data_IF_804137640474
#
_entry.id   IF_804137640474
#
_cell.length_a   1.000
_cell.length_b   1.000
_cell.length_c   1.000
_cell.angle_alpha   90.00
_cell.angle_beta   90.00
_cell.angle_gamma   90.00
#
_symmetry.space_group_name_H-M   'P 1'
#
loop_
_entity.id
_entity.type
_entity.pdbx_description
1 polymer ?
#
# COMPACT_ATOMS: atom_id res chain seq x y z
N UNK A 1 13.98 -4.72 0.60
CA UNK A 1 14.89 -6.26 -0.49
C UNK A 1 13.59 -7.05 -1.05
N UNK A 2 13.13 -7.45 -0.39
CA UNK A 2 11.63 -8.56 -0.74
C UNK A 2 10.86 -7.56 -1.29
N UNK A 3 10.03 -6.33 -1.28
CA UNK A 3 9.49 -5.66 -2.29
C UNK A 3 9.44 -5.93 -3.12
N UNK A 4 11.06 -5.83 -3.52
CA UNK A 4 11.52 -5.09 -4.88
C UNK A 4 11.98 -6.95 -5.63
N UNK A 5 12.07 -7.93 -4.97
CA UNK A 5 12.71 -8.93 -5.43
C UNK A 5 11.11 -9.84 -6.32
N UNK A 6 10.04 -9.49 -5.08
CA UNK A 6 8.95 -9.79 -4.93
C UNK A 6 8.02 -9.30 -6.39
N UNK A 7 8.73 -8.14 -6.49
CA UNK A 7 8.18 -7.20 -8.36
C UNK A 7 8.57 -7.55 -9.38
N UNK A 8 10.19 -7.80 -8.84
CA UNK A 8 11.23 -8.35 -10.37
C UNK A 8 10.26 -9.52 -10.97
N UNK A 9 10.11 -10.79 -9.64
CA UNK A 9 9.56 -12.39 -10.09
C UNK A 9 8.21 -11.75 -10.80
N UNK A 10 7.18 -11.02 -10.11
CA UNK A 10 5.92 -11.00 -11.07
C UNK A 10 6.26 -9.96 -12.02
N UNK A 11 6.69 -9.11 -12.56
CA UNK A 11 7.48 -9.38 -13.89
C UNK A 11 7.84 -10.49 -14.93
N UNK A 12 8.55 -10.94 -14.33
CA UNK A 12 8.67 -12.55 -14.84
C UNK A 12 7.26 -13.04 -15.35
N UNK A 13 6.59 -13.22 -14.27
CA UNK A 13 5.53 -13.80 -14.34
C UNK A 13 4.48 -13.19 -15.31
N UNK A 14 4.25 -11.81 -15.50
CA UNK A 14 3.70 -11.18 -16.34
C UNK A 14 3.96 -10.67 -17.49
N UNK A 15 4.92 -11.55 -17.72
CA UNK A 15 5.24 -11.70 -19.59
C UNK A 15 5.22 -12.89 -19.78
N UNK A 16 4.70 -13.73 -19.35
CA UNK A 16 4.04 -15.61 -19.32
C UNK A 16 1.91 -15.16 -19.14
N UNK A 17 1.86 -14.77 -18.40
CA UNK A 17 0.62 -14.40 -17.72
C UNK A 17 -0.28 -13.21 -17.63
N UNK A 18 -1.73 -13.70 -17.67
CA UNK A 18 -2.31 -12.65 -17.64
C UNK A 18 -2.17 -11.59 -16.57
N UNK A 19 -2.72 -10.40 -16.21
CA UNK A 19 -2.73 -9.98 -15.67
C UNK A 19 -3.40 -10.11 -14.27
N UNK A 20 -4.95 -10.19 -14.53
CA UNK A 20 -6.37 -10.73 -13.58
C UNK A 20 -5.24 -12.29 -12.96
N UNK A 21 -4.86 -13.12 -14.07
CA UNK A 21 -4.47 -14.37 -13.02
C UNK A 21 -3.37 -14.38 -12.39
N UNK A 22 -2.42 -13.59 -12.28
CA UNK A 22 -1.54 -12.85 -11.95
C UNK A 22 -1.70 -12.85 -10.45
N UNK A 23 -2.88 -11.52 -10.59
CA UNK A 23 -3.22 -11.26 -9.53
C UNK A 23 -4.13 -12.16 -8.62
N UNK A 24 -4.73 -12.57 -8.84
CA UNK A 24 -5.25 -14.19 -7.68
C UNK A 24 -4.32 -14.48 -7.95
N UNK A 25 -3.77 -15.03 -8.53
CA UNK A 25 -2.55 -16.09 -7.79
C UNK A 25 -1.82 -15.22 -6.34
N UNK A 26 -1.74 -13.70 -6.33
CA UNK A 26 -0.93 -13.26 -5.81
C UNK A 26 -1.89 -12.55 -4.08
N UNK A 27 -3.12 -12.91 -4.38
CA UNK A 27 -4.19 -12.42 -3.17
C UNK A 27 -4.41 -13.91 -2.53
N UNK A 28 -4.63 -15.17 -3.52
CA UNK A 28 -4.50 -16.41 -2.44
C UNK A 28 -3.18 -16.84 -1.58
N UNK A 29 -2.11 -16.36 -2.66
CA UNK A 29 -1.01 -16.72 -1.81
C UNK A 29 -1.13 -15.79 -0.30
N UNK A 30 -0.88 -14.62 -0.46
CA UNK A 30 -1.28 -13.91 1.24
C UNK A 30 -2.54 -13.98 1.54
N UNK A 31 -3.51 -14.16 1.36
CA UNK A 31 -4.67 -15.39 2.27
C UNK A 31 -4.09 -16.79 2.63
N UNK A 32 -3.86 -17.36 2.17
CA UNK A 32 -3.31 -18.72 2.60
C UNK A 32 -1.74 -18.29 4.01
N UNK A 33 -0.88 -17.17 3.54
CA UNK A 33 -0.01 -16.75 4.31
C UNK A 33 -0.84 -16.61 5.62
N UNK A 34 -1.80 -15.44 5.79
CA UNK A 34 -2.25 -14.79 6.84
C UNK A 34 -3.20 -15.82 7.45
N UNK A 35 -3.60 -16.85 7.11
CA UNK A 35 -4.32 -17.77 7.45
C UNK A 35 -3.80 -18.52 8.52
N UNK A 36 -2.59 -19.11 7.60
CA UNK A 36 -1.88 -19.81 8.44
C UNK A 36 -0.67 -19.03 9.85
N UNK A 37 -0.56 -17.80 9.46
CA UNK A 37 -0.08 -17.44 10.32
C UNK A 37 -1.06 -16.75 11.76
N UNK A 38 -2.51 -16.66 11.23
CA UNK A 38 -3.23 -16.28 12.45
C UNK A 38 -4.24 -17.26 12.77
N UNK A 39 -4.06 -18.61 12.78
CA UNK A 39 -4.54 -19.82 13.21
C UNK A 39 -4.92 -19.92 14.25
N UNK A 40 -5.57 -19.16 15.22
CA UNK A 40 -5.49 -18.79 16.60
C UNK A 40 -7.06 -18.66 16.60
N UNK A 41 -7.54 -19.07 17.85
CA UNK A 41 -8.88 -19.08 17.93
C UNK A 41 -9.27 -17.70 18.33
N UNK A 42 -8.09 -16.98 18.98
CA UNK A 42 -8.55 -15.28 19.38
C UNK A 42 -8.57 -14.40 18.50
N UNK A 43 -7.70 -14.09 17.16
CA UNK A 43 -8.33 -13.27 16.03
C UNK A 43 -9.91 -13.59 15.77
N UNK A 44 -9.98 -14.82 15.45
CA UNK A 44 -11.47 -15.68 14.93
C UNK A 44 -12.32 -14.88 15.96
N UNK A 45 -12.44 -14.91 17.24
CA UNK A 45 -13.41 -13.94 18.27
C UNK A 45 -13.58 -12.73 18.14
N UNK A 46 -12.18 -12.25 17.76
CA UNK A 46 -12.53 -10.23 17.65
C UNK A 46 -12.84 -10.11 16.41
N UNK A 47 -12.60 -10.23 15.35
CA UNK A 47 -13.58 -10.60 14.03
C UNK A 47 -15.35 -10.98 13.84
N UNK A 48 -15.37 -12.33 14.60
CA UNK A 48 -16.55 -12.37 14.93
C UNK A 48 -17.52 -11.64 15.67
N UNK A 49 -16.56 -10.53 16.56
CA UNK A 49 -17.17 -10.03 17.30
C UNK A 49 -17.48 -8.32 16.47
N UNK A 50 -16.71 -8.06 15.74
CA UNK A 50 -16.99 -6.98 14.82
C UNK A 50 -18.33 -6.80 13.98
N UNK A 51 -18.30 -8.50 13.66
CA UNK A 51 -19.36 -8.59 13.09
C UNK A 51 -20.73 -8.35 13.64
N UNK A 52 -20.62 -8.80 14.84
CA UNK A 52 -21.69 -9.22 15.29
C UNK A 52 -22.40 -7.60 16.16
N UNK A 53 -21.01 -6.84 16.34
CA UNK A 53 -21.08 -5.24 17.09
C UNK A 53 -21.68 -4.34 15.86
N UNK A 54 -21.46 -4.95 14.27
CA UNK A 54 -21.17 -3.98 13.14
C UNK A 54 -21.01 -2.67 13.24
N UNK A 55 -19.36 -3.02 14.00
CA UNK A 55 -18.30 -1.89 13.98
C UNK A 55 -18.16 -1.75 12.67
N UNK A 56 -17.82 0.14 12.74
CA UNK A 56 -17.62 0.91 11.95
C UNK A 56 -16.35 0.38 11.18
N UNK A 57 -15.37 -0.35 12.06
CA UNK A 57 -13.99 -0.57 11.53
C UNK A 57 -14.00 -1.84 10.08
N UNK A 58 -15.26 -2.83 10.34
CA UNK A 58 -15.47 -3.70 9.28
C UNK A 58 -15.64 -2.71 7.80
N UNK A 59 -16.52 -1.76 7.89
CA UNK A 59 -16.62 -1.00 6.69
C UNK A 59 -15.63 -0.06 6.27
N UNK A 60 -14.72 0.31 7.39
CA UNK A 60 -13.19 1.10 6.62
C UNK A 60 -12.35 -0.39 6.25
N UNK A 61 -11.92 -1.22 6.94
CA UNK A 61 -11.48 -2.55 6.19
C UNK A 61 -12.08 -2.80 5.53
N UNK A 62 -13.09 -3.24 5.25
CA UNK A 62 -13.67 -3.81 3.84
C UNK A 62 -13.58 -3.00 2.43
N UNK A 63 -13.82 -1.55 2.74
CA UNK A 63 -13.59 -0.65 1.67
C UNK A 63 -11.65 -0.62 1.23
N UNK A 64 -11.43 -0.55 2.03
CA UNK A 64 -9.32 -0.66 1.99
C UNK A 64 -8.70 -1.78 1.56
N UNK A 65 -9.62 -2.54 1.77
CA UNK A 65 -9.18 -4.01 1.12
C UNK A 65 -9.73 -4.49 0.01
N UNK A 66 -11.27 -4.60 -0.09
CA UNK A 66 -11.58 -4.92 -1.86
C UNK A 66 -11.29 -3.65 -2.55
N UNK A 67 -11.40 -2.40 -2.29
CA UNK A 67 -11.54 -1.51 -3.06
C UNK A 67 -10.17 -0.84 -3.39
N UNK A 68 -9.38 -0.24 -2.06
CA UNK A 68 -8.50 0.18 -2.26
C UNK A 68 -6.80 0.07 -2.72
N UNK A 69 -6.69 -1.38 -1.86
CA UNK A 69 -5.39 -2.20 -2.10
C UNK A 69 -5.67 -2.97 -3.49
N UNK A 70 -6.61 -3.49 -3.70
CA UNK A 70 -7.31 -4.18 -5.24
C UNK A 70 -7.10 -3.70 -6.15
N UNK A 71 -7.09 -2.53 -6.22
CA UNK A 71 -7.59 -1.64 -7.24
C UNK A 71 -5.99 -1.31 -7.41
N UNK A 72 -5.21 -0.47 -6.76
CA UNK A 72 -3.71 0.04 -6.78
C UNK A 72 -3.13 -0.97 -6.79
N UNK A 73 -3.09 -2.18 -6.31
CA UNK A 73 -2.27 -3.12 -6.90
C UNK A 73 -2.54 -4.12 -8.41
N UNK A 74 -3.78 -3.77 -8.82
CA UNK A 74 -4.27 -4.21 -10.10
C UNK A 74 -3.91 -3.35 -11.20
N UNK A 75 -3.80 -1.54 -10.85
CA UNK A 75 -2.97 -0.92 -11.51
C UNK A 75 -1.12 -0.91 -11.23
N UNK A 76 -0.60 -1.28 -10.48
CA UNK A 76 0.39 -1.55 -10.39
C UNK A 76 1.09 -3.08 -11.24
N UNK A 77 0.28 -4.10 -11.32
CA UNK A 77 0.48 -4.73 -12.00
C UNK A 77 0.08 -4.45 -13.52
N UNK A 78 -0.51 -3.59 -13.78
CA UNK A 78 -1.07 -3.03 -14.92
C UNK A 78 -0.09 -2.41 -15.45
N UNK A 79 0.58 -1.38 -14.66
CA UNK A 79 1.88 -0.42 -14.82
C UNK A 79 3.11 -1.52 -15.08
N UNK A 80 3.36 -2.48 -14.51
CA UNK A 80 4.38 -3.43 -14.57
C UNK A 80 4.57 -4.43 -15.86
N UNK A 81 3.22 -4.93 -16.36
CA UNK A 81 2.87 -5.23 -17.13
C UNK A 81 3.47 -4.86 -18.68
N UNK A 82 3.28 -3.38 -18.38
CA UNK A 82 3.50 -2.43 -20.12
C UNK A 82 5.12 -1.76 -19.83
N UNK A 83 5.29 -1.67 -18.69
CA UNK A 83 6.72 -1.06 -18.57
C UNK A 83 7.95 -1.45 -17.67
N UNK A 84 9.25 -0.96 -17.82
CA UNK A 84 10.66 -1.69 -17.00
C UNK A 84 10.16 -2.03 -15.93
N UNK A 85 10.30 -3.02 -14.97
CA UNK A 85 10.28 -3.01 -13.47
C UNK A 85 10.99 -1.64 -12.63
N UNK A 86 12.16 -1.16 -13.03
CA UNK A 86 12.87 0.27 -12.37
C UNK A 86 12.03 1.02 -12.64
N UNK A 87 11.73 1.64 -13.80
CA UNK A 87 10.84 2.63 -13.52
C UNK A 87 9.37 2.60 -13.06
N UNK A 88 8.61 1.38 -12.88
CA UNK A 88 7.54 1.29 -12.20
C UNK A 88 7.75 1.16 -10.65
N UNK A 89 8.99 0.56 -9.96
CA UNK A 89 9.01 0.53 -8.91
C UNK A 89 9.30 2.11 -8.34
N UNK A 90 10.30 2.38 -9.23
CA UNK A 90 10.86 4.14 -8.99
C UNK A 90 9.85 4.63 -8.76
N UNK A 91 8.30 4.86 -9.58
CA UNK A 91 7.21 5.47 -9.48
C UNK A 91 6.27 5.14 -8.09
N UNK A 92 6.74 3.84 -7.75
CA UNK A 92 5.72 2.93 -6.68
C UNK A 92 6.61 4.06 -5.28
N UNK A 93 7.82 4.11 -5.43
CA UNK A 93 8.35 4.74 -4.42
C UNK A 93 7.91 5.98 -4.09
N UNK A 94 7.09 6.99 -4.94
CA UNK A 94 6.30 8.25 -4.31
C UNK A 94 5.51 7.94 -3.79
N UNK A 95 4.82 6.91 -3.78
CA UNK A 95 3.77 6.77 -2.21
C UNK A 95 4.08 7.05 -0.82
N UNK A 96 5.54 7.36 -0.87
CA UNK A 96 5.93 7.94 0.49
C UNK A 96 5.21 9.33 0.60
N UNK A 97 5.41 9.96 -0.79
CA UNK A 97 5.19 11.43 -0.62
C UNK A 97 3.38 12.02 -0.71
N UNK A 98 2.88 10.66 -1.28
CA UNK A 98 1.27 11.02 -0.84
C UNK A 98 0.97 10.49 0.77
N UNK A 99 1.91 9.52 1.00
CA UNK A 99 2.01 9.68 2.36
C UNK A 99 1.78 10.78 3.18
N UNK A 100 2.74 11.30 3.21
CA UNK A 100 3.68 12.43 4.16
C UNK A 100 2.35 13.71 3.75
N UNK A 101 1.65 13.89 2.59
CA UNK A 101 1.21 15.07 1.88
C UNK A 101 -0.27 14.57 2.45
N UNK A 102 -0.93 13.06 2.87
CA UNK A 102 -2.27 13.03 3.05
C UNK A 102 -2.25 13.01 4.77
N UNK A 103 -1.26 12.68 5.22
CA UNK A 103 -1.06 12.97 6.48
C UNK A 103 -1.12 14.26 7.37
N UNK A 104 -0.26 15.49 6.12
CA UNK A 104 -0.14 16.84 7.11
C UNK A 104 -1.76 17.14 6.43
N UNK A 105 -2.23 16.57 5.27
CA UNK A 105 -3.41 17.49 5.11
C UNK A 105 -4.53 17.06 6.21
N UNK A 106 -4.45 16.13 6.84
CA UNK A 106 -5.45 15.13 7.77
C UNK A 106 -5.20 15.89 8.85
N UNK A 107 -3.66 16.12 9.50
CA UNK A 107 -3.21 16.78 10.74
C UNK A 107 -3.69 18.18 10.83
N UNK A 108 -3.92 18.78 9.68
CA UNK A 108 -4.21 20.43 9.55
C UNK A 108 -5.50 20.57 9.66
N UNK A 109 -6.32 19.51 8.93
CA UNK A 109 -7.90 20.02 8.99
C UNK A 109 -8.46 19.12 10.46
N UNK A 110 -8.29 18.00 10.39
CA UNK A 110 -8.16 17.37 12.10
C UNK A 110 -7.25 17.24 12.70
N UNK A 111 -6.99 18.53 13.77
CA UNK A 111 -6.31 18.41 14.86
C UNK A 111 -6.35 17.55 15.67
N UNK A 112 -5.27 16.57 16.00
CA UNK A 112 -5.35 15.73 17.19
C UNK A 112 -5.60 14.03 16.27
N UNK A 113 -6.28 13.94 15.17
CA UNK A 113 -6.87 12.84 14.53
C UNK A 113 -5.47 11.98 14.17
N UNK A 114 -4.55 12.41 14.28
CA UNK A 114 -3.10 11.36 13.86
C UNK A 114 -2.32 11.18 14.95
N UNK A 115 -2.67 11.78 16.01
CA UNK A 115 -1.98 12.41 17.00
C UNK A 115 -0.90 13.24 17.04
N UNK A 116 -0.12 13.55 15.94
CA UNK A 116 0.64 14.19 15.41
C UNK A 116 1.20 15.77 15.77
N UNK A 117 2.32 16.17 16.15
CA UNK A 117 2.75 17.67 16.08
C UNK A 117 2.21 18.17 15.37
N UNK A 118 1.92 19.22 14.71
CA UNK A 118 1.89 20.35 14.11
C UNK A 118 2.37 21.21 14.30
N UNK A 119 3.72 21.31 14.21
CA UNK A 119 4.51 22.38 14.26
C UNK A 119 5.04 23.12 12.45
N UNK A 120 6.07 24.10 12.66
CA UNK A 120 6.42 24.20 11.35
C UNK A 120 7.56 23.72 11.62
N UNK A 121 8.67 23.47 12.09
CA UNK A 121 9.54 22.24 11.73
C UNK A 121 9.26 20.72 11.67
N UNK A 122 8.56 20.22 12.47
CA UNK A 122 7.71 19.60 11.55
C UNK A 122 7.27 19.12 10.05
N UNK A 123 6.49 20.32 9.96
CA UNK A 123 6.09 20.10 8.60
C UNK A 123 7.43 20.56 7.80
N UNK A 124 8.11 21.58 7.75
CA UNK A 124 9.25 21.96 6.54
C UNK A 124 9.88 20.80 6.95
N UNK A 125 10.28 19.72 7.78
CA UNK A 125 11.23 17.99 7.75
C UNK A 125 10.14 17.33 6.82
N UNK A 126 8.66 17.36 6.87
CA UNK A 126 8.01 16.30 5.77
C UNK A 126 8.17 16.93 4.55
N UNK A 127 8.00 17.84 3.90
CA UNK A 127 8.73 18.45 2.85
C UNK A 127 9.63 18.66 2.12
N UNK A 128 11.06 18.44 3.02
CA UNK A 128 11.76 18.16 2.14
C UNK A 128 12.54 17.10 2.39
N UNK A 129 11.67 16.16 3.03
CA UNK A 129 11.49 14.32 2.64
C UNK A 129 10.59 14.10 1.32
N UNK A 130 9.41 14.93 1.16
CA UNK A 130 8.75 14.86 -0.28
C UNK A 130 9.64 15.44 -1.31
N UNK A 131 10.85 16.46 -1.35
CA UNK A 131 11.23 16.85 -2.33
C UNK A 131 12.50 15.82 -2.38
N UNK A 132 13.47 15.32 -1.17
CA UNK A 132 14.11 13.65 -1.40
C UNK A 132 13.42 13.08 -2.17
N UNK A 133 12.51 12.44 -2.06
CA UNK A 133 11.89 11.15 -2.42
C UNK A 133 11.47 11.52 -4.32
N UNK A 134 10.43 12.74 -4.53
CA UNK A 134 10.84 13.03 -5.95
C UNK A 134 12.06 13.14 -6.68
N UNK A 135 13.35 13.87 -6.49
CA UNK A 135 14.12 13.88 -6.52
C UNK A 135 15.21 12.27 -7.04
N UNK A 136 15.15 11.09 -5.93
CA UNK A 136 15.76 10.39 -6.49
C UNK A 136 14.39 9.29 -7.23
N UNK A 137 13.17 9.63 -7.32
CA UNK A 137 12.82 9.09 -8.19
C UNK A 137 12.94 9.40 -9.75
N UNK A 138 13.25 10.59 -9.82
CA UNK A 138 13.75 11.58 -11.16
C UNK A 138 15.32 10.78 -11.57
N UNK A 139 16.03 10.79 -10.70
CA UNK A 139 17.67 10.20 -10.94
C UNK A 139 17.34 8.51 -11.27
N UNK A 140 16.33 7.60 -11.11
CA UNK A 140 16.17 6.64 -11.39
C UNK A 140 15.50 6.34 -12.80
N UNK A 141 14.92 7.38 -12.73
CA UNK A 141 14.04 7.56 -13.60
C UNK A 141 14.73 8.11 -15.32
N UNK A 142 15.53 8.62 -15.33
CA UNK A 142 16.81 9.19 -16.10
C UNK A 142 18.36 8.15 -16.30
#
# INVERSE_FOLDING_TARGET
MFLGCSNVIAKIALNQLPVLFTHGIREIALAQTLLALTFRKAPWNEVRGYFRQRSPALLFVGINEFFTANIGLMLMLLALSKGPASLVLGLIGTRAMFVVLYSTILALIWRGALGEEVSLPTISAKVLSVLLIVFGVIAIAL
#
